data_IF_721075520369
#
_entry.id   IF_721075520369
#
_cell.length_a   1.000
_cell.length_b   1.000
_cell.length_c   1.000
_cell.angle_alpha   90.00
_cell.angle_beta   90.00
_cell.angle_gamma   90.00
#
_symmetry.space_group_name_H-M   'P 1'
#
loop_
_entity.id
_entity.type
_entity.pdbx_description
1 polymer ?
#
# COMPACT_ATOMS: atom_id res chain seq x y z
N UNK A 1 16.77 12.06 2.42
CA UNK A 1 16.54 10.81 1.35
C UNK A 1 17.60 11.67 -0.28
N UNK A 2 18.51 11.07 -0.38
CA UNK A 2 19.02 11.58 -1.35
C UNK A 2 18.30 10.53 -2.34
N UNK A 3 17.65 11.47 -3.89
CA UNK A 3 17.30 10.50 -4.50
C UNK A 3 18.06 10.00 -5.24
N UNK A 4 19.27 9.87 -5.11
CA UNK A 4 20.14 9.35 -6.11
C UNK A 4 20.27 7.86 -6.00
N UNK A 5 20.09 6.47 -7.17
CA UNK A 5 20.06 5.38 -7.53
C UNK A 5 21.38 5.26 -6.88
N UNK A 6 21.61 4.09 -5.44
CA UNK A 6 22.97 4.09 -5.73
C UNK A 6 23.75 3.28 -6.33
N UNK A 7 23.10 2.60 -7.29
CA UNK A 7 23.72 2.27 -8.48
C UNK A 7 24.14 2.95 -9.58
N UNK A 8 24.06 4.00 -9.93
CA UNK A 8 24.07 4.87 -10.59
C UNK A 8 25.22 4.86 -11.26
N UNK A 9 25.76 4.62 -12.46
CA UNK A 9 26.94 4.70 -13.25
C UNK A 9 27.93 2.81 -13.23
N UNK A 10 27.07 2.27 -12.10
CA UNK A 10 27.85 1.09 -11.87
C UNK A 10 27.68 0.22 -13.08
N UNK A 11 28.35 -0.82 -13.63
CA UNK A 11 28.73 -1.40 -14.51
C UNK A 11 27.69 -3.15 -14.12
N UNK A 12 27.16 -3.61 -15.29
CA UNK A 12 26.51 -4.80 -15.11
C UNK A 12 27.22 -6.08 -14.76
N UNK A 13 27.05 -6.67 -13.42
CA UNK A 13 27.40 -7.43 -12.17
C UNK A 13 28.66 -7.57 -11.31
N UNK A 14 28.33 -5.82 -11.73
CA UNK A 14 28.93 -5.07 -10.47
C UNK A 14 28.27 -5.00 -8.67
N UNK A 15 28.94 -5.18 -7.95
CA UNK A 15 28.59 -5.63 -6.18
C UNK A 15 28.31 -3.87 -5.69
N UNK A 16 27.76 -3.10 -5.01
CA UNK A 16 28.02 -2.40 -4.22
C UNK A 16 27.57 -2.20 -3.08
N UNK A 17 28.29 -1.88 -1.56
CA UNK A 17 27.58 -2.08 -0.55
C UNK A 17 26.47 -0.60 -0.02
N UNK A 18 25.67 -0.66 -0.10
CA UNK A 18 24.59 0.22 0.31
C UNK A 18 24.39 0.37 1.40
N UNK A 19 24.87 1.04 2.16
CA UNK A 19 23.81 1.63 3.34
C UNK A 19 22.90 2.97 3.37
N UNK A 20 21.91 2.45 4.25
CA UNK A 20 20.49 3.07 4.21
C UNK A 20 19.91 3.28 6.03
N UNK A 21 19.57 4.34 6.26
CA UNK A 21 18.94 4.84 7.33
C UNK A 21 17.55 4.56 7.50
N UNK A 22 16.90 4.36 7.63
CA UNK A 22 15.11 4.44 7.56
C UNK A 22 14.90 4.58 8.89
N UNK A 23 13.56 5.31 9.31
CA UNK A 23 12.85 5.93 10.44
C UNK A 23 11.60 5.39 10.31
N UNK A 24 11.46 4.08 11.51
CA UNK A 24 10.41 2.74 11.41
C UNK A 24 9.13 3.02 11.95
N UNK A 25 8.15 3.30 11.68
CA UNK A 25 6.68 3.00 12.59
C UNK A 25 6.28 1.99 12.62
N UNK A 26 6.60 0.67 11.98
CA UNK A 26 5.52 -0.51 12.14
C UNK A 26 6.56 -1.68 11.18
N UNK A 27 5.71 -3.02 11.00
CA UNK A 27 6.06 -4.09 10.85
C UNK A 27 7.09 -3.95 9.30
N UNK A 28 8.27 -4.17 9.94
CA UNK A 28 9.28 -4.62 8.44
C UNK A 28 9.26 -4.27 7.21
N UNK A 29 9.52 -3.26 7.01
CA UNK A 29 9.75 -2.89 4.99
C UNK A 29 11.37 -2.58 5.10
N UNK A 30 12.09 -3.07 4.56
CA UNK A 30 13.19 -3.77 4.02
C UNK A 30 13.44 -2.40 3.27
N UNK A 31 14.37 -1.57 3.46
CA UNK A 31 15.12 -0.20 2.22
C UNK A 31 14.32 -0.94 0.72
N UNK A 32 13.89 0.45 -0.03
CA UNK A 32 13.23 0.04 -1.17
C UNK A 32 14.59 0.26 -2.12
N UNK A 33 15.80 0.69 -1.73
CA UNK A 33 16.86 0.75 -2.54
C UNK A 33 17.70 -0.51 -2.71
N UNK A 34 16.86 -1.73 -1.60
CA UNK A 34 17.41 -3.17 -2.09
C UNK A 34 17.15 -4.02 -2.90
N UNK A 35 15.60 -3.25 -3.53
CA UNK A 35 14.76 -4.21 -4.37
C UNK A 35 14.82 -3.02 -5.70
N UNK A 36 14.63 -3.76 -6.68
CA UNK A 36 14.77 -3.54 -8.31
C UNK A 36 14.55 -4.33 -9.23
N UNK A 37 14.03 -4.70 -10.86
CA UNK A 37 13.96 -5.08 -12.12
C UNK A 37 15.12 -5.51 -12.17
N UNK A 38 16.23 -4.86 -11.82
CA UNK A 38 17.95 -4.20 -12.39
C UNK A 38 18.33 -4.75 -10.96
N UNK A 39 18.35 -5.04 -9.62
CA UNK A 39 18.81 -5.37 -8.86
C UNK A 39 18.62 -6.75 -8.35
N UNK A 40 19.64 -7.22 -7.90
CA UNK A 40 20.10 -8.69 -7.03
C UNK A 40 20.47 -8.06 -5.35
N UNK A 41 19.62 -8.39 -4.44
CA UNK A 41 20.20 -8.29 -3.43
C UNK A 41 20.26 -9.86 -2.49
N UNK A 42 21.48 -10.52 -2.57
CA UNK A 42 21.59 -11.92 -2.12
C UNK A 42 21.96 -11.60 -0.83
N UNK A 43 22.34 -10.51 0.26
CA UNK A 43 22.51 -10.41 1.19
C UNK A 43 22.27 -9.06 1.98
N UNK A 44 21.25 -8.99 2.81
CA UNK A 44 21.49 -7.37 3.72
C UNK A 44 21.10 -8.21 4.98
N UNK A 45 21.14 -7.10 6.19
CA UNK A 45 21.49 -7.38 7.50
C UNK A 45 20.92 -5.76 7.80
N UNK A 46 20.43 -6.24 9.44
CA UNK A 46 20.23 -4.88 10.46
C UNK A 46 21.73 -4.66 11.28
N UNK A 47 22.89 -3.71 10.72
CA UNK A 47 23.56 -3.35 11.23
C UNK A 47 23.49 -2.67 13.20
N UNK A 48 22.75 -1.88 12.69
CA UNK A 48 22.35 -1.13 14.01
C UNK A 48 20.63 -0.02 14.01
N UNK A 49 20.42 -0.80 15.43
CA UNK A 49 19.09 -0.27 15.53
C UNK A 49 19.28 0.55 16.66
N UNK A 50 18.37 2.03 16.54
CA UNK A 50 18.88 3.10 17.50
C UNK A 50 17.11 3.50 18.24
N UNK A 51 17.13 3.62 19.13
CA UNK A 51 15.86 3.56 19.99
C UNK A 51 15.65 5.32 20.25
N UNK A 52 14.70 5.79 19.28
CA UNK A 52 14.45 6.87 19.29
C UNK A 52 13.40 7.49 20.44
N UNK A 53 13.66 7.95 21.47
CA UNK A 53 12.69 8.02 23.02
C UNK A 53 11.99 10.21 22.08
N UNK A 54 10.34 9.91 21.90
CA UNK A 54 9.76 10.73 21.61
C UNK A 54 8.66 11.23 22.89
N UNK A 55 8.38 12.43 23.22
CA UNK A 55 7.43 12.69 24.43
C UNK A 55 5.95 12.23 23.69
N UNK A 56 5.72 11.20 24.16
CA UNK A 56 4.27 10.71 24.44
C UNK A 56 4.21 8.60 23.83
N UNK A 57 4.37 8.01 24.50
CA UNK A 57 3.91 6.48 24.48
C UNK A 57 4.61 5.47 23.34
N UNK A 58 5.34 6.13 21.76
CA UNK A 58 5.81 5.55 20.82
C UNK A 58 7.31 5.59 20.87
N UNK A 59 7.42 4.53 20.85
CA UNK A 59 9.30 4.97 20.67
C UNK A 59 9.31 4.71 19.10
N UNK A 60 9.95 5.56 18.38
CA UNK A 60 10.79 5.41 17.58
C UNK A 60 12.20 4.65 17.05
N UNK A 61 12.01 3.66 16.10
CA UNK A 61 12.87 3.24 15.50
C UNK A 61 13.99 3.31 14.58
N UNK A 62 15.07 3.97 14.47
CA UNK A 62 15.51 4.37 13.63
C UNK A 62 16.70 3.34 13.28
N UNK A 63 16.03 2.58 12.35
CA UNK A 63 17.04 0.77 11.36
C UNK A 63 18.30 1.20 10.31
N UNK A 64 19.74 0.88 10.49
CA UNK A 64 20.32 0.99 9.74
C UNK A 64 20.73 -0.01 8.99
N UNK A 65 20.42 -0.38 7.98
CA UNK A 65 21.07 -1.52 6.97
C UNK A 65 22.00 -1.43 6.48
N UNK A 66 22.55 -2.44 6.13
CA UNK A 66 23.68 -2.60 5.48
C UNK A 66 22.88 -4.28 4.09
N UNK A 67 23.02 -3.54 2.44
CA UNK A 67 22.93 -4.75 2.03
C UNK A 67 24.18 -4.67 0.86
N UNK A 68 24.14 -5.96 0.32
CA UNK A 68 25.13 -6.26 -0.79
C UNK A 68 24.16 -5.95 -2.51
N UNK A 69 24.21 -5.13 -3.28
CA UNK A 69 23.23 -4.63 -4.27
C UNK A 69 24.16 -5.23 -5.47
N UNK A 70 23.68 -6.09 -6.02
CA UNK A 70 24.28 -6.62 -7.74
C UNK A 70 23.84 -5.74 -8.03
N UNK A 71 24.02 -5.13 -9.55
CA UNK A 71 23.74 -4.48 -10.34
C UNK A 71 22.82 -5.54 -11.43
N UNK A 72 22.32 -5.73 -12.04
CA UNK A 72 21.35 -7.01 -12.99
C UNK A 72 20.82 -6.46 -14.16
N UNK A 73 20.84 -6.71 -15.51
CA UNK A 73 20.29 -6.52 -16.38
C UNK A 73 18.44 -6.77 -16.35
N UNK A 74 17.86 -5.52 -16.28
CA UNK A 74 16.41 -5.42 -16.18
C UNK A 74 15.11 -6.60 -16.54
N UNK A 75 14.32 -6.88 -16.01
CA UNK A 75 13.58 -8.46 -16.94
C UNK A 75 12.80 -7.78 -18.06
N UNK A 76 13.52 -8.42 -18.83
CA UNK A 76 13.06 -8.61 -20.22
C UNK A 76 13.74 -7.72 -20.94
N UNK A 77 15.44 -6.99 -20.52
CA UNK A 77 16.09 -6.52 -21.00
C UNK A 77 16.57 -7.33 -22.75
N UNK A 78 16.08 -8.04 -22.86
CA UNK A 78 16.33 -9.27 -24.31
C UNK A 78 15.13 -8.85 -25.32
N UNK A 79 14.25 -8.32 -25.02
CA UNK A 79 13.15 -7.80 -25.61
C UNK A 79 12.92 -6.52 -25.92
N UNK A 80 13.68 -5.64 -24.80
CA UNK A 80 13.86 -4.28 -25.39
C UNK A 80 15.02 -3.99 -26.43
N UNK A 81 14.95 -3.54 -27.90
CA UNK A 81 15.49 -3.31 -28.79
C UNK A 81 16.60 -1.86 -28.80
N UNK A 82 15.86 -1.28 -27.91
CA UNK A 82 16.55 0.00 -27.68
C UNK A 82 16.43 0.70 -26.47
N UNK A 83 17.45 0.77 -25.45
CA UNK A 83 17.44 1.84 -24.19
C UNK A 83 16.05 2.42 -23.87
N UNK A 84 15.23 2.29 -23.31
CA UNK A 84 14.11 2.93 -22.75
C UNK A 84 14.30 4.46 -22.53
N UNK A 85 13.43 5.16 -23.29
CA UNK A 85 13.67 6.63 -22.93
C UNK A 85 12.71 7.29 -22.03
N UNK A 86 13.42 8.41 -21.72
CA UNK A 86 12.86 8.74 -20.05
C UNK A 86 11.26 9.18 -20.08
N UNK A 87 10.79 9.56 -21.44
CA UNK A 87 8.70 9.50 -21.91
C UNK A 87 8.72 8.17 -21.03
N UNK A 88 9.13 7.27 -21.74
CA UNK A 88 8.41 5.60 -21.84
C UNK A 88 8.75 5.65 -19.75
N UNK A 89 9.81 5.71 -19.44
CA UNK A 89 9.72 5.54 -18.24
C UNK A 89 9.07 6.07 -16.90
N UNK A 90 9.02 7.32 -17.26
CA UNK A 90 7.28 8.40 -16.57
C UNK A 90 6.42 7.57 -16.60
N UNK A 91 6.10 7.25 -18.32
CA UNK A 91 4.48 6.56 -18.18
C UNK A 91 4.84 5.54 -17.53
N UNK A 92 5.56 4.40 -17.48
CA UNK A 92 5.34 3.03 -16.94
C UNK A 92 4.91 3.38 -15.06
N UNK A 93 5.83 4.68 -14.78
CA UNK A 93 5.84 4.97 -13.83
C UNK A 93 4.55 5.31 -12.88
N UNK A 94 3.68 6.14 -14.13
CA UNK A 94 2.72 6.65 -13.84
C UNK A 94 1.25 5.59 -14.19
N UNK A 95 1.69 4.32 -15.00
CA UNK A 95 0.68 3.68 -14.93
C UNK A 95 0.93 2.70 -13.78
N UNK A 96 2.21 2.48 -12.95
CA UNK A 96 2.10 1.81 -11.96
C UNK A 96 1.44 2.11 -10.60
N UNK A 97 1.63 3.70 -11.01
CA UNK A 97 1.13 4.74 -9.86
C UNK A 97 -0.25 4.37 -9.94
N UNK A 98 -1.06 4.24 -11.13
CA UNK A 98 -2.21 4.59 -11.41
C UNK A 98 -3.07 2.84 -11.04
N UNK A 99 -2.11 1.78 -10.84
CA UNK A 99 -2.57 0.84 -10.47
C UNK A 99 -2.77 0.42 -8.82
N UNK A 100 -1.96 1.36 -8.48
CA UNK A 100 -1.33 1.22 -6.66
C UNK A 100 -2.75 1.98 -6.13
N UNK A 101 -3.12 3.25 -6.90
CA UNK A 101 -4.13 4.36 -6.72
C UNK A 101 -5.81 3.91 -7.39
N UNK A 102 -5.75 2.80 -7.82
CA UNK A 102 -6.97 2.20 -8.14
C UNK A 102 -6.93 1.41 -6.79
N UNK A 103 -6.20 0.26 -6.39
CA UNK A 103 -5.81 -0.51 -5.69
C UNK A 103 -6.68 0.36 -4.24
N UNK A 104 -5.88 1.29 -3.88
CA UNK A 104 -6.50 2.17 -2.52
C UNK A 104 -8.04 2.63 -2.74
N UNK A 105 -8.05 3.06 -4.05
CA UNK A 105 -9.69 3.47 -3.99
C UNK A 105 -10.25 2.39 -3.73
N UNK A 106 -10.38 1.13 -4.59
CA UNK A 106 -10.74 -0.09 -4.34
C UNK A 106 -11.32 -0.55 -2.82
N UNK A 107 -10.33 -0.02 -2.04
CA UNK A 107 -10.35 -0.52 -0.62
C UNK A 107 -10.62 1.18 0.59
N UNK A 108 -10.01 2.24 0.19
CA UNK A 108 -11.42 3.29 0.50
C UNK A 108 -12.69 3.55 0.41
N UNK A 109 -13.32 2.90 -0.60
CA UNK A 109 -13.92 3.72 -1.24
C UNK A 109 -15.31 2.66 -0.71
N UNK A 110 -15.46 1.51 -0.57
CA UNK A 110 -16.63 0.71 0.38
C UNK A 110 -16.38 1.60 2.11
N UNK A 111 -15.48 2.10 2.23
CA UNK A 111 -15.63 2.22 3.93
C UNK A 111 -15.39 3.83 3.80
N UNK A 112 -15.78 4.77 2.47
CA UNK A 112 -16.64 6.05 2.73
C UNK A 112 -17.99 5.81 2.44
N UNK A 113 -18.46 4.65 1.78
CA UNK A 113 -20.14 4.86 1.43
C UNK A 113 -20.26 4.02 3.19
N UNK A 114 -19.57 3.21 3.83
CA UNK A 114 -19.91 2.76 5.24
C UNK A 114 -20.52 3.94 5.63
N UNK A 115 -19.37 4.82 6.11
CA UNK A 115 -19.21 5.93 6.73
C UNK A 115 -20.43 7.19 6.87
N UNK A 116 -20.37 7.17 5.08
CA UNK A 116 -22.05 8.14 4.71
C UNK A 116 -22.93 7.70 5.00
N UNK A 117 -23.37 6.17 4.94
CA UNK A 117 -24.71 5.40 5.31
C UNK A 117 -24.74 6.17 7.07
N UNK A 118 -24.04 5.88 7.86
CA UNK A 118 -23.99 5.99 8.70
C UNK A 118 -24.33 6.87 9.41
N UNK A 119 -23.67 8.15 8.71
CA UNK A 119 -23.96 9.56 9.11
C UNK A 119 -25.13 10.27 8.59
N UNK A 120 -25.93 9.57 7.53
CA UNK A 120 -27.03 9.62 6.80
C UNK A 120 -27.85 8.57 7.58
N UNK A 121 -27.74 7.74 8.24
CA UNK A 121 -29.14 7.11 9.21
C UNK A 121 -28.92 7.60 10.95
N UNK A 122 -27.98 8.13 11.04
CA UNK A 122 -27.57 9.18 12.22
C UNK A 122 -28.62 10.15 12.11
N UNK A 123 -28.35 11.24 11.38
CA UNK A 123 -29.40 11.88 11.21
C UNK A 123 -30.89 11.45 10.94
N UNK A 124 -31.13 10.63 10.25
CA UNK A 124 -32.57 10.30 10.01
C UNK A 124 -33.24 10.07 11.55
N UNK A 125 -31.98 9.18 11.99
CA UNK A 125 -32.71 8.48 13.84
C UNK A 125 -32.16 10.08 14.54
N UNK A 126 -32.65 11.46 14.24
CA UNK A 126 -32.52 12.82 14.51
C UNK A 126 -33.75 12.90 15.65
N UNK A 127 -33.81 12.60 16.66
CA UNK A 127 -34.49 13.11 17.81
C UNK A 127 -35.72 13.14 17.55
N UNK A 128 -37.01 12.16 18.17
CA UNK A 128 -38.59 11.81 18.47
C UNK A 128 -38.63 12.51 19.55
N UNK A 129 -39.52 13.85 18.86
CA UNK A 129 -40.38 14.43 20.19
C UNK A 129 -41.34 13.25 21.10
N UNK A 130 -41.29 12.96 21.91
CA UNK A 130 -42.45 12.18 22.85
C UNK A 130 -42.36 12.82 24.20
N UNK A 131 -43.98 13.44 24.20
CA UNK A 131 -44.48 14.38 25.48
C UNK A 131 -43.07 15.57 25.45
N UNK A 132 -43.11 15.84 24.51
CA UNK A 132 -41.98 17.67 24.46
C UNK A 132 -40.95 17.47 24.77
N UNK A 133 -40.16 16.05 25.22
CA UNK A 133 -38.79 15.38 25.48
C UNK A 133 -38.87 15.28 24.38
N UNK A 134 -37.20 15.47 23.86
CA UNK A 134 -36.09 15.31 22.83
C UNK A 134 -35.27 14.11 22.88
N UNK A 135 -35.78 13.11 22.85
CA UNK A 135 -35.34 11.86 22.89
C UNK A 135 -34.21 11.53 21.66
N UNK A 136 -33.04 11.59 21.85
CA UNK A 136 -32.11 10.76 20.74
C UNK A 136 -32.24 9.30 20.65
N UNK A 137 -32.88 8.97 19.60
CA UNK A 137 -32.43 7.57 19.38
C UNK A 137 -31.06 7.04 18.71
N UNK A 138 -30.36 7.01 19.83
CA UNK A 138 -29.12 6.49 19.28
C UNK A 138 -29.38 5.11 18.17
N UNK A 139 -28.35 5.23 17.42
CA UNK A 139 -28.12 4.05 16.21
C UNK A 139 -28.40 2.38 17.33
N UNK A 140 -29.44 1.70 17.51
CA UNK A 140 -29.51 0.46 17.76
C UNK A 140 -28.28 -0.07 17.36
N UNK A 141 -27.96 -1.15 18.47
CA UNK A 141 -26.80 -2.36 18.15
C UNK A 141 -27.12 -2.99 16.83
N UNK A 142 -28.50 -3.26 16.74
CA UNK A 142 -28.68 -4.01 14.93
C UNK A 142 -28.21 -3.08 13.76
N UNK A 143 -28.51 -1.54 14.32
CA UNK A 143 -28.39 -0.94 13.16
C UNK A 143 -26.41 -0.86 12.65
N UNK A 144 -25.84 -0.82 14.10
CA UNK A 144 -24.32 -1.24 13.57
C UNK A 144 -24.35 -2.26 13.02
N UNK A 145 -25.00 -3.24 13.55
CA UNK A 145 -24.35 -4.54 12.91
C UNK A 145 -24.73 -4.97 10.52
N UNK A 146 -25.71 -4.05 10.86
CA UNK A 146 -26.25 -4.26 9.31
C UNK A 146 -25.47 -3.39 8.93
N UNK A 147 -24.96 -2.19 8.99
CA UNK A 147 -23.57 -1.33 8.66
C UNK A 147 -22.44 -1.92 8.48
N UNK A 148 -22.09 -2.53 9.12
CA UNK A 148 -20.98 -3.82 9.35
C UNK A 148 -21.01 -4.77 8.50
N UNK A 149 -21.98 -5.55 8.52
CA UNK A 149 -22.67 -6.91 7.08
C UNK A 149 -21.94 -6.45 6.00
N UNK A 150 -22.61 -4.74 5.65
CA UNK A 150 -22.69 -4.28 3.92
C UNK A 150 -21.33 -4.15 4.26
N UNK A 151 -20.97 -3.51 4.71
CA UNK A 151 -19.06 -3.57 5.00
C UNK A 151 -18.12 -4.15 4.41
N UNK A 152 -18.61 -5.63 5.26
CA UNK A 152 -17.55 -6.25 5.03
C UNK A 152 -18.08 -7.06 3.66
N UNK A 153 -18.98 -7.66 3.44
CA UNK A 153 -19.58 -7.87 2.09
C UNK A 153 -19.07 -7.14 0.66
N UNK A 154 -19.56 -5.45 1.33
CA UNK A 154 -18.66 -4.82 0.08
C UNK A 154 -17.48 -5.26 0.19
N UNK A 155 -16.08 -5.27 0.77
CA UNK A 155 -14.91 -5.61 1.04
C UNK A 155 -14.76 -7.39 0.13
N UNK A 156 -15.53 -8.21 0.95
CA UNK A 156 -15.43 -9.22 0.13
C UNK A 156 -15.95 -9.58 -1.67
N UNK A 157 -16.64 -8.70 -1.66
CA UNK A 157 -16.96 -8.41 -3.50
C UNK A 157 -15.56 -7.79 -3.97
N UNK A 158 -15.31 -6.92 -3.55
CA UNK A 158 -13.62 -6.22 -4.41
C UNK A 158 -12.92 -7.26 -4.37
N UNK A 159 -12.66 -7.84 -3.26
CA UNK A 159 -11.59 -9.17 -3.07
C UNK A 159 -11.55 -10.26 -4.28
N UNK A 160 -13.02 -10.54 -4.25
CA UNK A 160 -13.25 -12.24 -4.92
C UNK A 160 -14.02 -11.63 -6.19
N UNK A 161 -14.53 -10.94 -6.79
CA UNK A 161 -14.43 -10.61 -8.09
C UNK A 161 -13.28 -10.30 -9.29
N UNK A 162 -12.43 -9.58 -8.63
CA UNK A 162 -10.63 -10.24 -9.47
C UNK A 162 -10.27 -11.44 -9.64
N UNK A 163 -10.56 -12.18 -8.37
CA UNK A 163 -10.27 -13.67 -8.81
C UNK A 163 -10.81 -14.35 -9.56
N UNK A 164 -12.52 -14.21 -9.57
CA UNK A 164 -13.69 -14.81 -10.20
C UNK A 164 -13.24 -14.65 -12.14
N UNK A 165 -13.34 -13.03 -12.27
CA UNK A 165 -12.66 -12.99 -13.30
C UNK A 165 -11.03 -13.50 -13.70
N UNK A 166 -10.31 -13.52 -13.04
CA UNK A 166 -9.27 -14.11 -13.49
C UNK A 166 -9.37 -15.70 -13.58
N UNK A 167 -10.44 -16.56 -12.84
CA UNK A 167 -10.58 -18.01 -12.66
C UNK A 167 -11.34 -18.36 -14.36
N UNK A 168 -12.51 -17.10 -14.70
CA UNK A 168 -13.19 -17.21 -15.78
C UNK A 168 -12.50 -17.06 -16.90
N UNK A 169 -11.76 -16.28 -16.90
CA UNK A 169 -11.01 -16.03 -18.09
C UNK A 169 -9.62 -17.31 -18.30
N UNK A 170 -9.37 -17.63 -17.25
CA UNK A 170 -8.61 -19.09 -17.71
C UNK A 170 -9.56 -20.42 -17.76
N UNK A 171 -10.33 -20.36 -17.31
CA UNK A 171 -11.05 -21.33 -17.95
C UNK A 171 -11.96 -21.30 -19.49
N UNK A 172 -11.74 -20.02 -20.17
CA UNK A 172 -11.91 -19.97 -21.40
C UNK A 172 -13.60 -20.36 -21.45
N UNK A 173 -14.24 -19.20 -20.83
CA UNK A 173 -15.51 -19.19 -20.84
C UNK A 173 -16.28 -17.66 -21.66
N UNK A 174 -14.90 -17.05 -21.00
CA UNK A 174 -14.78 -15.78 -21.92
C UNK A 174 -13.65 -15.42 -22.39
#
# INVERSE_FOLDING_TARGET
MSEEDPLDGVGICETEIVHEENLHHGINSVPDSFFGSDRLCDDYDIVEIEVVEREGDVNDFIVHWEGEVTKRLPRYWDRATEPRTEREKRQQRREEWGRKAISALATVFPLGIGFAVAVGVSRRLGSITINGETVALAPSVSDLFAVALIVVVALLFVKQVPRLIAEAYKSGQI
#
